data_IF_743032134022
#
_entry.id   IF_743032134022
#
_cell.length_a   1.000
_cell.length_b   1.000
_cell.length_c   1.000
_cell.angle_alpha   90.00
_cell.angle_beta   90.00
_cell.angle_gamma   90.00
#
_symmetry.space_group_name_H-M   'P 1'
#
loop_
_entity.id
_entity.type
_entity.pdbx_description
1 polymer ?
#
# COMPACT_ATOMS: atom_id res chain seq x y z
N UNK A 1 -31.41 3.05 40.71
CA UNK A 1 -30.44 2.77 39.30
C UNK A 1 -30.97 1.16 38.84
N UNK A 2 -31.26 0.65 37.74
CA UNK A 2 -31.14 -0.62 37.23
C UNK A 2 -29.82 -1.01 36.67
N UNK A 3 -29.03 -1.74 37.32
CA UNK A 3 -28.25 -2.73 36.63
C UNK A 3 -28.28 -2.94 34.58
N UNK A 4 -28.17 -2.87 33.96
CA UNK A 4 -28.35 -3.01 32.43
C UNK A 4 -27.50 -4.38 32.94
N UNK A 5 -27.87 -5.64 32.77
CA UNK A 5 -26.82 -6.40 32.43
C UNK A 5 -25.52 -6.66 31.41
N UNK A 6 -25.07 -6.82 31.72
CA UNK A 6 -23.46 -6.83 30.69
C UNK A 6 -23.76 -7.96 30.12
N UNK A 7 -24.13 -7.14 28.77
CA UNK A 7 -24.62 -8.13 27.44
C UNK A 7 -23.01 -9.26 27.11
N UNK A 8 -22.94 -10.09 27.07
CA UNK A 8 -21.38 -11.08 26.78
C UNK A 8 -21.86 -11.63 25.47
N UNK A 9 -20.55 -11.64 24.44
CA UNK A 9 -19.91 -11.71 23.49
C UNK A 9 -21.34 -13.31 22.65
N UNK A 10 -21.63 -13.87 24.03
CA UNK A 10 -22.54 -15.31 23.91
C UNK A 10 -23.70 -15.10 23.37
N UNK A 11 -24.04 -14.14 23.66
CA UNK A 11 -25.55 -13.35 24.29
C UNK A 11 -25.91 -12.66 22.17
N UNK A 12 -24.99 -12.40 21.50
CA UNK A 12 -24.91 -12.60 20.23
C UNK A 12 -25.14 -13.89 19.36
N UNK A 13 -26.47 -13.64 18.26
CA UNK A 13 -26.79 -15.20 18.04
C UNK A 13 -25.96 -14.58 16.33
N UNK A 14 -24.50 -15.45 16.26
CA UNK A 14 -23.67 -14.90 14.55
C UNK A 14 -24.62 -15.99 14.09
N UNK A 15 -25.22 -15.33 13.25
CA UNK A 15 -26.03 -16.20 11.46
C UNK A 15 -25.11 -15.55 10.45
N UNK A 16 -24.47 -16.74 9.50
CA UNK A 16 -24.40 -16.21 8.43
C UNK A 16 -25.35 -16.05 7.45
N UNK A 17 -25.16 -15.79 5.79
CA UNK A 17 -26.00 -15.69 5.02
C UNK A 17 -26.37 -17.16 4.69
N UNK A 18 -26.24 -17.97 4.66
CA UNK A 18 -26.51 -19.11 4.58
C UNK A 18 -27.35 -20.02 5.88
N UNK A 19 -27.66 -18.84 6.92
CA UNK A 19 -28.38 -19.56 7.74
C UNK A 19 -27.89 -20.66 9.13
N UNK A 20 -26.45 -20.43 9.14
CA UNK A 20 -25.72 -21.35 9.76
C UNK A 20 -25.09 -20.55 11.10
N UNK A 21 -25.27 -20.89 12.38
CA UNK A 21 -25.01 -20.72 13.34
C UNK A 21 -23.63 -20.50 13.88
N UNK A 22 -22.80 -19.72 13.73
CA UNK A 22 -21.65 -19.31 14.13
C UNK A 22 -21.23 -19.18 15.95
N UNK A 23 -20.20 -19.87 15.92
CA UNK A 23 -19.74 -20.04 17.60
C UNK A 23 -19.17 -18.39 18.26
N UNK A 24 -18.59 -18.37 17.38
CA UNK A 24 -17.60 -16.85 17.42
C UNK A 24 -17.81 -15.80 16.46
N UNK A 25 -17.32 -14.82 16.72
CA UNK A 25 -17.29 -13.55 15.84
C UNK A 25 -16.86 -13.55 14.82
N UNK A 26 -15.30 -14.47 15.01
CA UNK A 26 -14.71 -14.49 14.09
C UNK A 26 -14.60 -15.49 12.90
N UNK A 27 -15.30 -16.64 13.18
CA UNK A 27 -16.34 -17.60 12.44
C UNK A 27 -17.00 -16.99 11.71
N UNK A 28 -18.10 -15.89 12.07
CA UNK A 28 -18.85 -15.15 11.28
C UNK A 28 -17.87 -14.53 10.12
N UNK A 29 -17.39 -13.54 10.66
CA UNK A 29 -16.43 -12.81 9.96
C UNK A 29 -15.58 -13.95 8.76
N UNK A 30 -15.32 -14.96 9.22
CA UNK A 30 -14.55 -15.63 8.17
C UNK A 30 -16.23 -15.82 6.89
N UNK A 31 -16.97 -16.47 7.73
CA UNK A 31 -17.93 -16.84 6.62
C UNK A 31 -18.70 -15.44 5.73
N UNK A 32 -18.87 -14.40 6.21
CA UNK A 32 -18.90 -13.61 5.47
C UNK A 32 -17.63 -12.92 4.68
N UNK A 33 -16.49 -13.01 4.89
CA UNK A 33 -15.57 -12.90 4.10
C UNK A 33 -15.63 -13.60 2.54
N UNK A 34 -15.98 -14.96 3.20
CA UNK A 34 -15.77 -16.24 2.37
C UNK A 34 -16.82 -15.83 1.21
N UNK A 35 -18.59 -15.70 1.84
CA UNK A 35 -19.32 -14.87 0.76
C UNK A 35 -18.90 -13.75 0.13
N UNK A 36 -17.94 -12.98 0.89
CA UNK A 36 -18.43 -11.73 -0.11
C UNK A 36 -16.96 -12.22 -1.09
N UNK A 37 -16.40 -12.94 -1.34
CA UNK A 37 -15.68 -13.34 -2.38
C UNK A 37 -16.17 -14.42 -3.33
N UNK A 38 -17.31 -14.47 -3.21
CA UNK A 38 -18.15 -16.07 -4.01
C UNK A 38 -17.45 -17.10 -3.57
N UNK A 39 -16.90 -17.89 -2.42
CA UNK A 39 -16.00 -19.01 -1.73
C UNK A 39 -17.16 -19.60 -1.49
N UNK A 40 -17.59 -20.89 -2.16
CA UNK A 40 -18.25 -22.21 -1.12
C UNK A 40 -17.93 -22.62 0.08
N UNK A 41 -18.73 -22.87 0.80
CA UNK A 41 -18.03 -23.49 2.07
C UNK A 41 -19.40 -24.02 2.75
N UNK A 42 -18.27 -25.51 3.70
CA UNK A 42 -19.06 -26.35 4.41
C UNK A 42 -18.97 -25.56 5.67
N UNK A 43 -19.70 -25.32 6.55
CA UNK A 43 -19.18 -25.40 8.46
C UNK A 43 -19.64 -26.44 9.05
N UNK A 44 -18.51 -26.59 10.05
CA UNK A 44 -18.67 -27.67 11.13
C UNK A 44 -18.61 -28.83 10.19
N UNK A 45 -17.64 -29.02 9.33
CA UNK A 45 -17.21 -29.60 8.40
C UNK A 45 -16.64 -31.12 9.32
N UNK A 46 -17.11 -32.09 9.37
CA UNK A 46 -16.72 -33.26 9.77
C UNK A 46 -15.59 -34.12 8.68
N UNK A 47 -14.52 -33.99 9.17
CA UNK A 47 -13.11 -34.70 8.50
C UNK A 47 -12.95 -35.99 9.29
N UNK A 48 -12.95 -36.77 8.17
CA UNK A 48 -12.36 -38.72 8.72
C UNK A 48 -10.80 -38.66 8.52
N UNK A 49 -10.33 -39.11 9.59
CA UNK A 49 -9.18 -39.12 9.42
C UNK A 49 -8.44 -40.92 9.35
N UNK A 50 -7.28 -41.20 8.80
CA UNK A 50 -7.14 -42.54 8.57
C UNK A 50 -6.95 -43.74 9.63
N UNK A 51 -7.47 -43.01 10.95
CA UNK A 51 -7.35 -43.97 12.16
C UNK A 51 -8.59 -44.39 12.61
N UNK A 52 -10.07 -44.13 11.53
CA UNK A 52 -11.35 -43.80 11.80
C UNK A 52 -11.91 -43.10 12.79
N UNK A 53 -10.96 -41.99 13.77
CA UNK A 53 -11.46 -41.36 14.45
C UNK A 53 -11.93 -39.82 13.63
N UNK A 54 -12.79 -39.10 13.60
CA UNK A 54 -13.80 -38.12 13.14
C UNK A 54 -13.24 -36.89 13.94
N UNK A 55 -12.64 -35.67 13.43
CA UNK A 55 -12.22 -34.15 13.77
C UNK A 55 -13.26 -33.59 13.04
N UNK A 56 -13.75 -32.44 13.70
CA UNK A 56 -14.28 -31.09 13.17
C UNK A 56 -13.46 -30.32 12.76
N UNK A 57 -13.21 -29.27 11.65
CA UNK A 57 -13.12 -27.78 11.23
C UNK A 57 -13.94 -27.34 11.10
N UNK A 58 -13.64 -26.38 11.41
CA UNK A 58 -14.92 -24.82 11.03
C UNK A 58 -15.33 -24.62 9.65
N UNK A 59 -14.14 -24.54 8.98
CA UNK A 59 -14.84 -24.39 7.63
C UNK A 59 -14.13 -25.21 6.55
N UNK A 60 -14.78 -26.10 5.37
CA UNK A 60 -14.09 -26.42 4.38
C UNK A 60 -14.37 -25.40 2.89
N UNK A 61 -13.31 -25.41 2.18
CA UNK A 61 -13.87 -24.54 0.90
C UNK A 61 -12.90 -25.73 -0.01
N UNK A 62 -13.10 -25.16 -1.65
CA UNK A 62 -12.30 -25.91 -2.71
C UNK A 62 -11.04 -25.56 -2.54
N UNK A 63 -10.29 -24.95 -1.68
CA UNK A 63 -8.92 -24.29 -1.75
C UNK A 63 -8.56 -25.25 -0.17
N UNK A 64 -9.05 -25.55 0.31
CA UNK A 64 -8.48 -26.53 1.53
C UNK A 64 -9.41 -25.87 3.05
N UNK A 65 -8.80 -26.28 4.04
CA UNK A 65 -9.59 -26.03 5.20
C UNK A 65 -9.11 -25.00 6.12
N UNK A 66 -10.02 -24.13 7.11
CA UNK A 66 -9.60 -23.13 7.81
C UNK A 66 -10.25 -23.68 8.96
N UNK A 67 -9.70 -23.00 10.34
CA UNK A 67 -9.80 -23.75 11.60
C UNK A 67 -9.60 -22.12 12.04
N UNK A 68 -10.26 -22.34 13.33
CA UNK A 68 -10.42 -20.91 13.68
C UNK A 68 -9.84 -21.23 15.31
N UNK A 69 -8.83 -20.20 15.36
CA UNK A 69 -8.03 -20.34 17.10
C UNK A 69 -8.21 -19.43 17.59
N UNK A 70 -9.53 -19.81 18.54
CA UNK A 70 -9.91 -18.56 19.75
C UNK A 70 -9.28 -19.32 21.39
N UNK A 71 -8.84 -20.23 21.03
CA UNK A 71 -8.16 -21.11 22.82
C UNK A 71 -7.23 -22.28 22.29
N UNK A 72 -6.57 -22.63 23.63
CA UNK A 72 -5.26 -23.24 23.28
C UNK A 72 -5.93 -25.02 22.73
N UNK A 73 -6.92 -25.32 23.04
CA UNK A 73 -7.78 -26.11 22.56
C UNK A 73 -7.46 -26.67 20.88
N UNK A 74 -8.22 -25.39 20.59
CA UNK A 74 -8.44 -25.22 18.54
C UNK A 74 -6.52 -25.07 18.29
N UNK A 75 -5.61 -24.84 19.46
CA UNK A 75 -4.48 -24.85 18.80
C UNK A 75 -4.02 -26.35 18.69
N UNK A 76 -4.40 -27.34 19.66
CA UNK A 76 -4.08 -29.06 19.88
C UNK A 76 -4.99 -29.35 18.54
N UNK A 77 -6.08 -29.46 18.40
CA UNK A 77 -7.02 -29.67 17.34
C UNK A 77 -6.34 -29.13 15.98
N UNK A 78 -6.02 -28.01 15.66
CA UNK A 78 -5.20 -27.56 14.31
C UNK A 78 -3.91 -28.71 14.11
N UNK A 79 -2.78 -28.92 15.33
CA UNK A 79 -1.93 -29.71 15.14
C UNK A 79 -2.14 -30.65 14.81
N UNK A 80 -2.99 -31.73 15.29
CA UNK A 80 -3.89 -32.87 15.48
C UNK A 80 -4.06 -32.92 13.49
N UNK A 81 -4.99 -32.07 13.00
CA UNK A 81 -5.11 -32.29 11.49
C UNK A 81 -4.34 -31.72 10.87
N UNK A 82 -3.09 -31.28 11.09
CA UNK A 82 -1.96 -31.25 10.23
C UNK A 82 -0.68 -32.73 10.04
N UNK A 83 -1.06 -32.99 11.45
CA UNK A 83 -0.36 -34.21 11.37
C UNK A 83 -0.98 -35.69 10.92
N UNK A 84 -2.13 -35.66 11.10
CA UNK A 84 -3.11 -36.64 10.40
C UNK A 84 -3.47 -36.32 8.81
N UNK A 85 -2.92 -35.43 8.38
CA UNK A 85 -3.64 -35.11 7.00
C UNK A 85 -2.67 -34.13 6.25
N UNK A 86 -1.69 -34.20 6.31
CA UNK A 86 -0.34 -33.53 5.75
C UNK A 86 -0.21 -32.86 4.59
N UNK A 87 -0.91 -33.43 3.39
CA UNK A 87 -1.67 -33.26 2.14
C UNK A 87 -3.05 -32.48 1.77
N UNK A 88 -3.72 -32.22 3.16
CA UNK A 88 -4.54 -31.32 3.18
C UNK A 88 -4.05 -29.85 3.40
N UNK A 89 -4.37 -29.02 2.69
CA UNK A 89 -4.40 -27.27 3.02
C UNK A 89 -4.91 -26.51 3.93
N UNK A 90 -4.51 -26.61 5.46
CA UNK A 90 -5.50 -26.12 6.29
C UNK A 90 -4.47 -24.82 6.94
N UNK A 91 -5.82 -23.96 7.06
CA UNK A 91 -5.07 -22.96 7.41
C UNK A 91 -5.48 -22.07 8.97
N UNK A 92 -4.96 -21.50 9.78
CA UNK A 92 -5.40 -21.39 11.24
C UNK A 92 -5.69 -20.03 10.96
N UNK A 93 -6.86 -19.30 11.52
CA UNK A 93 -6.90 -18.06 11.51
C UNK A 93 -7.20 -17.83 12.98
N UNK A 94 -7.64 -16.52 13.84
CA UNK A 94 -7.88 -16.26 14.79
C UNK A 94 -7.01 -15.21 15.63
N UNK A 95 -7.13 -14.86 17.06
CA UNK A 95 -6.86 -14.06 17.60
C UNK A 95 -5.04 -14.30 17.68
N UNK A 96 -4.61 -13.23 17.62
CA UNK A 96 -3.01 -13.08 17.60
C UNK A 96 -2.26 -13.69 18.77
N UNK A 97 -3.13 -13.81 19.91
CA UNK A 97 -2.29 -14.31 21.08
C UNK A 97 -2.01 -16.00 20.85
N UNK A 98 -3.14 -16.54 20.40
CA UNK A 98 -2.71 -17.99 20.04
C UNK A 98 -2.50 -18.29 19.06
N UNK A 99 -2.79 -17.51 17.65
CA UNK A 99 -2.58 -17.62 16.68
C UNK A 99 -0.54 -17.61 16.48
N UNK A 100 0.31 -16.66 17.21
CA UNK A 100 1.55 -16.46 17.36
C UNK A 100 2.07 -18.02 18.11
N UNK A 101 1.55 -18.90 18.75
CA UNK A 101 2.09 -19.79 18.88
C UNK A 101 1.70 -20.79 18.35
N UNK A 102 1.20 -20.45 16.85
CA UNK A 102 1.57 -22.01 15.95
C UNK A 102 2.53 -20.92 14.91
N UNK A 103 3.47 -22.07 15.25
CA UNK A 103 5.11 -21.79 14.18
C UNK A 103 4.53 -21.00 12.44
N UNK A 104 3.08 -21.31 12.60
CA UNK A 104 2.92 -21.16 10.87
C UNK A 104 2.84 -19.61 10.72
N UNK A 105 2.47 -18.71 11.68
CA UNK A 105 2.81 -17.14 11.12
C UNK A 105 3.80 -17.42 10.39
N UNK A 106 4.78 -17.72 10.65
CA UNK A 106 5.85 -18.00 9.21
C UNK A 106 5.51 -19.33 7.87
N UNK A 107 4.60 -20.12 8.05
CA UNK A 107 4.86 -20.93 7.00
C UNK A 107 3.56 -20.37 6.28
N UNK A 108 1.99 -19.46 6.69
CA UNK A 108 1.30 -18.71 5.97
C UNK A 108 1.55 -17.78 4.81
N UNK A 109 3.37 -17.09 4.82
CA UNK A 109 4.24 -16.78 4.08
C UNK A 109 4.34 -17.79 3.37
N UNK A 110 3.61 -18.46 1.75
CA UNK A 110 4.21 -19.04 0.62
C UNK A 110 5.87 -18.60 0.48
N UNK A 111 6.98 -19.09 0.92
CA UNK A 111 8.04 -18.79 0.52
C UNK A 111 8.23 -20.06 -0.83
N UNK A 112 6.99 -19.64 -1.85
CA UNK A 112 7.18 -20.54 -3.06
C UNK A 112 8.64 -19.77 -3.47
N UNK A 113 9.15 -21.06 -4.39
CA UNK A 113 10.43 -21.03 -4.93
C UNK A 113 10.02 -20.23 -6.32
N UNK A 114 9.56 -19.39 -6.71
CA UNK A 114 9.03 -18.60 -7.59
C UNK A 114 9.94 -17.26 -7.53
N UNK A 115 10.11 -16.70 -8.55
CA UNK A 115 10.59 -15.13 -8.30
C UNK A 115 9.83 -13.75 -7.18
N UNK A 116 9.97 -14.04 -5.97
CA UNK A 116 9.42 -13.29 -5.24
C UNK A 116 9.25 -11.84 -5.39
N UNK A 117 8.08 -11.53 -5.86
CA UNK A 117 7.97 -9.97 -5.78
C UNK A 117 8.08 -9.63 -4.73
N UNK A 118 8.85 -9.11 -4.32
CA UNK A 118 9.65 -8.03 -3.40
C UNK A 118 9.12 -5.95 -3.32
N UNK A 119 8.81 -6.04 -2.41
CA UNK A 119 8.56 -3.93 -1.84
C UNK A 119 10.05 -3.35 -1.09
N UNK A 120 10.55 -2.44 -1.69
CA UNK A 120 11.65 -1.71 -0.52
C UNK A 120 11.13 -0.33 -0.38
N UNK A 121 11.24 0.26 0.01
CA UNK A 121 10.93 1.90 0.67
C UNK A 121 12.12 2.37 0.93
N UNK A 122 12.30 3.71 0.52
CA UNK A 122 13.14 4.61 0.75
C UNK A 122 12.81 5.78 1.27
N UNK A 123 13.06 6.38 2.56
CA UNK A 123 13.22 7.33 3.10
C UNK A 123 14.48 8.48 3.51
N UNK A 124 14.49 9.30 2.83
CA UNK A 124 16.05 10.11 3.74
C UNK A 124 15.99 11.18 3.77
N UNK A 125 16.72 12.05 4.13
CA UNK A 125 16.58 13.49 4.47
C UNK A 125 17.34 14.35 3.05
N UNK A 126 18.30 13.56 2.65
CA UNK A 126 18.37 14.29 0.74
C UNK A 126 17.18 13.66 -0.24
N UNK A 127 16.28 13.24 0.25
CA UNK A 127 15.10 13.20 -0.89
C UNK A 127 14.25 14.48 -0.50
N UNK A 128 14.68 15.42 -0.30
CA UNK A 128 13.63 16.72 0.22
C UNK A 128 14.05 17.61 -0.68
N UNK A 129 13.44 18.60 -1.49
CA UNK A 129 13.76 19.81 -2.20
C UNK A 129 13.22 20.80 -2.20
N UNK A 130 13.55 21.99 -2.01
CA UNK A 130 12.92 23.19 -2.10
C UNK A 130 12.10 24.39 -3.23
N UNK A 131 11.03 24.80 -3.12
CA UNK A 131 10.51 25.18 -4.16
C UNK A 131 9.78 26.16 -4.45
N UNK A 132 9.14 26.75 -5.09
CA UNK A 132 8.20 28.03 -5.46
C UNK A 132 7.33 27.77 -6.55
N UNK A 133 6.08 27.91 -6.10
CA UNK A 133 5.08 27.47 -7.24
C UNK A 133 4.08 28.65 -6.87
N UNK A 134 2.79 28.52 -7.94
CA UNK A 134 1.48 29.28 -7.84
C UNK A 134 0.47 28.39 -8.80
N UNK A 135 -0.59 28.56 -7.84
CA UNK A 135 -1.49 27.56 -8.30
C UNK A 135 -2.68 28.34 -8.65
N UNK A 136 -2.93 28.68 -10.03
CA UNK A 136 -4.19 30.37 -10.30
C UNK A 136 -5.30 29.74 -9.56
N UNK A 137 -5.72 28.37 -9.33
CA UNK A 137 -7.20 27.83 -9.07
C UNK A 137 -7.46 27.72 -7.66
N UNK A 138 -6.61 27.98 -6.81
CA UNK A 138 -6.67 27.72 -5.07
C UNK A 138 -6.37 28.63 -4.57
N UNK A 139 -7.40 29.46 -4.31
CA UNK A 139 -7.35 30.93 -3.46
C UNK A 139 -6.15 30.95 -2.36
N UNK A 140 -6.07 30.25 -1.76
CA UNK A 140 -4.71 30.08 -0.72
C UNK A 140 -3.28 30.42 -1.58
N UNK A 141 -3.38 29.41 -2.21
CA UNK A 141 -1.93 28.72 -3.14
C UNK A 141 -2.25 29.77 -4.79
N UNK A 142 -3.12 31.00 -4.80
CA UNK A 142 -3.24 31.60 -6.14
C UNK A 142 -1.96 32.44 -5.92
N UNK A 143 -0.87 32.83 -4.59
CA UNK A 143 0.13 33.82 -4.88
C UNK A 143 1.17 33.16 -4.87
N UNK A 144 2.45 33.83 -5.33
CA UNK A 144 3.94 33.27 -4.94
C UNK A 144 4.08 32.63 -3.81
N UNK A 145 4.48 31.53 -3.31
CA UNK A 145 4.50 30.88 -2.33
C UNK A 145 5.99 29.29 -2.61
N UNK A 146 6.19 29.33 -1.81
CA UNK A 146 6.95 28.02 -1.38
C UNK A 146 6.95 26.99 -0.54
N UNK A 147 7.69 26.05 -0.48
CA UNK A 147 7.82 24.82 0.12
C UNK A 147 8.68 24.43 0.20
N UNK A 148 9.32 23.10 1.80
CA UNK A 148 10.50 22.36 1.65
C UNK A 148 9.51 20.84 1.58
N UNK A 149 9.25 20.10 0.39
CA UNK A 149 9.05 19.13 0.12
C UNK A 149 9.88 17.61 0.71
N UNK A 150 9.73 16.63 1.02
CA UNK A 150 9.84 15.45 1.48
C UNK A 150 9.63 14.39 0.54
N UNK A 151 10.37 13.12 0.14
CA UNK A 151 9.90 12.46 -0.58
C UNK A 151 10.50 11.12 -0.64
N UNK A 152 9.43 10.11 -0.43
CA UNK A 152 9.46 8.75 0.03
C UNK A 152 9.29 8.14 -1.24
N UNK A 153 10.04 6.80 -1.62
CA UNK A 153 10.01 5.87 -2.71
C UNK A 153 9.70 4.89 -2.26
N UNK A 154 8.65 3.86 -2.94
CA UNK A 154 8.90 2.78 -2.91
C UNK A 154 9.08 1.90 -3.95
N UNK A 155 9.84 1.15 -4.29
CA UNK A 155 10.21 0.56 -5.51
C UNK A 155 9.48 -1.17 -5.34
N UNK A 156 8.90 -1.69 -6.22
CA UNK A 156 8.07 -3.12 -6.39
C UNK A 156 8.76 -3.68 -7.37
N UNK A 157 8.67 -5.13 -7.63
CA UNK A 157 9.62 -6.29 -8.15
C UNK A 157 10.16 -7.21 -8.09
N UNK A 158 10.71 -8.00 -9.31
CA UNK A 158 11.10 -9.23 -8.70
C UNK A 158 12.45 -8.87 -8.04
N UNK A 159 12.51 -9.92 -6.92
CA UNK A 159 13.80 -10.34 -5.83
C UNK A 159 14.84 -11.38 -6.68
N UNK A 160 15.96 -10.68 -7.26
CA UNK A 160 16.89 -11.45 -7.49
C UNK A 160 18.23 -11.91 -6.27
N UNK A 161 18.19 -13.19 -6.19
CA UNK A 161 19.36 -13.37 -5.05
C UNK A 161 18.66 -12.82 -3.80
N UNK A 162 17.27 -12.69 -3.32
CA UNK A 162 16.73 -12.33 -2.45
C UNK A 162 16.66 -10.38 -2.22
N UNK A 163 17.42 -9.93 -3.21
CA UNK A 163 17.54 -8.54 -3.41
C UNK A 163 16.23 -8.07 -4.81
N UNK A 164 15.96 -6.60 -4.48
CA UNK A 164 15.25 -6.53 -5.51
C UNK A 164 16.20 -5.23 -5.82
N UNK A 165 16.68 -4.51 -5.44
CA UNK A 165 17.64 -3.15 -5.47
C UNK A 165 18.48 -3.22 -4.22
N UNK A 166 19.87 -2.78 -4.74
CA UNK A 166 20.83 -1.98 -3.33
C UNK A 166 20.34 -0.65 -3.36
N UNK A 167 20.18 -0.60 -1.63
CA UNK A 167 19.74 0.53 -1.35
C UNK A 167 20.98 1.92 -1.56
N UNK A 168 22.09 1.59 -1.66
CA UNK A 168 22.89 2.27 -2.23
C UNK A 168 22.71 2.94 -3.72
N UNK A 169 22.83 2.12 -4.16
CA UNK A 169 22.08 2.17 -6.02
C UNK A 169 20.30 3.11 -5.99
N UNK A 170 19.85 2.58 -5.45
CA UNK A 170 18.26 3.12 -5.50
C UNK A 170 18.50 4.40 -4.85
N UNK A 171 18.85 4.51 -3.87
CA UNK A 171 19.16 6.06 -3.28
C UNK A 171 19.54 7.38 -4.01
N UNK A 172 20.87 6.26 -4.61
CA UNK A 172 21.50 7.18 -5.37
C UNK A 172 20.73 7.92 -6.96
N UNK A 173 19.93 6.89 -7.42
CA UNK A 173 18.95 6.91 -8.29
C UNK A 173 17.65 7.79 -8.02
N UNK A 174 17.65 7.43 -6.95
CA UNK A 174 16.38 8.33 -6.50
C UNK A 174 16.84 9.56 -5.82
N UNK A 175 18.14 9.98 -5.74
CA UNK A 175 18.95 11.00 -5.22
C UNK A 175 18.75 12.36 -6.05
N UNK A 176 19.17 11.63 -7.38
CA UNK A 176 19.90 12.25 -8.74
C UNK A 176 17.98 12.58 -9.14
N UNK A 177 17.14 12.40 -9.10
CA UNK A 177 16.02 12.67 -9.52
C UNK A 177 15.72 13.82 -8.85
N UNK A 178 15.35 13.35 -7.50
CA UNK A 178 15.22 14.59 -6.72
C UNK A 178 15.44 15.87 -6.90
N UNK A 179 17.01 15.95 -7.04
CA UNK A 179 17.92 16.81 -7.38
C UNK A 179 17.57 18.24 -8.43
N UNK A 180 16.97 17.21 -9.33
CA UNK A 180 16.26 18.39 -10.67
C UNK A 180 15.00 19.29 -9.82
N UNK A 181 14.17 18.92 -8.88
CA UNK A 181 13.56 19.58 -8.49
C UNK A 181 13.44 20.84 -7.40
N UNK A 182 14.76 20.57 -6.87
CA UNK A 182 15.63 21.56 -5.84
C UNK A 182 16.19 22.95 -6.46
N UNK A 183 15.42 24.28 -5.75
CA UNK A 183 15.61 25.24 -5.94
C UNK A 183 15.17 25.87 -7.17
N UNK A 184 13.56 25.17 -7.67
CA UNK A 184 13.05 25.49 -8.56
C UNK A 184 11.67 26.43 -8.72
N UNK A 185 11.50 27.02 -9.48
CA UNK A 185 9.68 27.22 -9.53
C UNK A 185 9.52 26.84 -10.56
N UNK A 186 8.15 26.09 -9.73
CA UNK A 186 7.49 25.40 -10.58
C UNK A 186 5.80 25.83 -11.04
N UNK A 187 5.32 25.92 -12.56
CA UNK A 187 4.73 26.86 -13.32
C UNK A 187 4.07 25.47 -14.22
N UNK A 188 2.81 25.35 -14.64
CA UNK A 188 1.91 25.19 -15.58
C UNK A 188 2.43 26.00 -17.12
N UNK A 189 3.19 25.18 -18.23
CA UNK A 189 3.87 25.54 -19.46
C UNK A 189 2.64 26.32 -20.22
N UNK A 190 1.38 25.66 -19.77
CA UNK A 190 0.22 26.71 -20.41
C UNK A 190 0.55 28.40 -20.23
N UNK A 191 0.98 28.73 -19.26
CA UNK A 191 0.90 30.15 -18.45
C UNK A 191 2.18 30.53 -19.11
N UNK A 192 2.99 29.52 -20.24
CA UNK A 192 4.22 30.31 -20.64
C UNK A 192 3.71 31.19 -21.76
N UNK A 193 3.91 32.45 -22.13
CA UNK A 193 3.65 33.55 -23.04
C UNK A 193 4.64 33.95 -23.88
N UNK A 194 5.89 33.77 -23.67
CA UNK A 194 7.07 33.69 -24.78
C UNK A 194 8.68 33.05 -24.07
N UNK A 195 9.36 32.93 -24.54
CA UNK A 195 10.83 32.61 -24.22
C UNK A 195 11.95 33.31 -25.25
N UNK A 196 13.04 33.31 -24.34
CA UNK A 196 14.42 33.90 -24.87
C UNK A 196 14.86 32.74 -24.66
N UNK A 197 16.70 33.09 -25.72
CA UNK A 197 17.55 31.84 -24.71
C UNK A 197 17.99 31.18 -23.37
N UNK A 198 17.73 32.84 -22.14
CA UNK A 198 17.79 32.76 -21.13
C UNK A 198 16.63 32.70 -19.91
N UNK A 199 15.35 33.15 -20.28
CA UNK A 199 14.57 33.03 -19.55
C UNK A 199 12.59 32.87 -20.32
N UNK A 200 12.24 32.38 -19.41
CA UNK A 200 10.39 32.39 -19.60
C UNK A 200 9.91 33.49 -19.16
N UNK A 201 9.26 34.11 -20.23
CA UNK A 201 7.80 34.89 -19.73
C UNK A 201 6.54 34.10 -19.87
N UNK A 202 5.84 34.28 -18.10
CA UNK A 202 4.89 33.63 -17.97
C UNK A 202 3.49 34.64 -17.76
N UNK A 203 2.53 34.13 -18.11
CA UNK A 203 1.82 35.51 -17.75
C UNK A 203 -0.01 34.44 -17.79
N UNK A 204 -0.49 34.84 -16.65
CA UNK A 204 -2.04 34.51 -16.59
C UNK A 204 -3.02 35.20 -15.55
N UNK A 205 -3.99 35.39 -15.56
CA UNK A 205 -4.96 36.16 -14.55
C UNK A 205 -5.54 34.94 -13.69
N UNK A 206 -4.65 35.65 -12.44
CA UNK A 206 -5.51 34.56 -11.10
C UNK A 206 -6.15 35.80 -10.37
N UNK A 207 -6.38 35.03 -9.05
CA UNK A 207 -7.87 35.90 -8.14
C UNK A 207 -7.08 37.23 -7.54
N UNK A 208 -5.84 37.34 -7.97
CA UNK A 208 -5.06 38.20 -7.58
C UNK A 208 -5.01 39.67 -7.91
N UNK A 209 -5.02 39.33 -9.50
CA UNK A 209 -5.13 40.26 -10.70
C UNK A 209 -3.17 39.37 -11.78
N UNK A 210 -3.60 39.92 -12.38
CA UNK A 210 -2.84 39.33 -13.61
C UNK A 210 -1.12 39.43 -13.22
N UNK A 211 -0.72 37.70 -13.58
CA UNK A 211 0.46 37.85 -13.07
C UNK A 211 1.15 38.07 -14.86
N UNK A 212 2.21 38.88 -14.60
CA UNK A 212 3.54 39.01 -15.20
C UNK A 212 4.78 39.26 -14.79
N UNK A 213 5.24 37.58 -15.34
CA UNK A 213 6.67 37.23 -14.40
C UNK A 213 7.50 36.76 -15.35
N UNK A 214 8.89 37.16 -15.31
CA UNK A 214 9.91 36.56 -16.37
C UNK A 214 10.77 36.01 -14.61
N UNK A 215 11.11 34.49 -15.65
CA UNK A 215 11.65 33.51 -14.88
C UNK A 215 13.62 33.24 -15.67
N UNK A 216 14.52 32.98 -14.92
CA UNK A 216 15.58 32.21 -15.20
C UNK A 216 15.02 30.68 -16.38
N UNK A 217 15.53 30.21 -17.56
CA UNK A 217 15.39 28.72 -17.27
C UNK A 217 15.91 27.87 -16.63
N UNK A 218 16.67 28.28 -16.38
CA UNK A 218 17.65 26.93 -15.16
C UNK A 218 17.38 27.07 -13.78
N UNK A 219 16.59 27.84 -13.11
CA UNK A 219 15.87 28.00 -12.35
C UNK A 219 14.01 27.52 -12.08
N UNK A 220 13.39 27.40 -13.59
CA UNK A 220 11.74 27.47 -13.58
C UNK A 220 12.04 26.24 -13.92
N UNK A 221 11.02 25.83 -13.66
CA UNK A 221 10.46 23.64 -14.12
C UNK A 221 9.06 23.83 -14.66
N UNK A 222 8.78 24.19 -15.89
CA UNK A 222 8.11 23.64 -16.81
C UNK A 222 6.89 22.63 -16.44
N UNK A 223 5.67 22.83 -15.78
CA UNK A 223 4.63 21.10 -15.70
C UNK A 223 4.22 21.20 -16.96
N UNK A 224 3.59 19.45 -17.67
CA UNK A 224 2.26 20.00 -18.14
C UNK A 224 0.95 19.79 -17.94
N UNK A 225 1.35 19.91 -16.45
CA UNK A 225 0.04 20.01 -14.97
C UNK A 225 -0.23 21.34 -14.49
N UNK A 226 -0.64 21.98 -13.13
CA UNK A 226 -0.75 22.24 -12.66
C UNK A 226 0.64 21.94 -10.90
N UNK A 227 1.41 22.72 -10.68
CA UNK A 227 1.80 22.74 -9.58
C UNK A 227 1.35 22.13 -8.60
N UNK A 228 0.51 20.75 -8.22
CA UNK A 228 0.01 20.21 -7.18
C UNK A 228 1.35 18.82 -6.95
N UNK A 229 1.05 18.69 -5.89
CA UNK A 229 2.10 17.52 -5.11
C UNK A 229 1.23 15.79 -6.33
N UNK A 230 0.38 15.88 -6.69
CA UNK A 230 0.03 15.02 -7.57
C UNK A 230 0.81 15.02 -8.70
N UNK A 231 0.74 16.07 -9.73
CA UNK A 231 1.60 16.38 -10.48
C UNK A 231 3.29 16.26 -10.39
N UNK A 232 3.31 16.50 -9.27
CA UNK A 232 4.68 16.89 -9.08
C UNK A 232 5.34 15.03 -8.67
N UNK A 233 4.30 14.38 -8.07
CA UNK A 233 4.35 12.53 -7.82
C UNK A 233 5.09 11.92 -9.17
N UNK A 234 3.82 12.40 -10.04
CA UNK A 234 4.09 12.05 -11.64
C UNK A 234 5.24 11.84 -12.26
N UNK A 235 5.51 13.15 -11.85
CA UNK A 235 7.13 13.75 -12.85
C UNK A 235 7.98 13.20 -12.27
N UNK A 236 8.14 12.79 -10.90
CA UNK A 236 9.15 12.04 -10.54
C UNK A 236 9.41 11.07 -10.55
N UNK A 237 7.84 10.01 -10.67
CA UNK A 237 7.82 8.56 -11.68
C UNK A 237 8.20 9.08 -12.43
N UNK A 238 7.75 9.75 -13.89
CA UNK A 238 8.05 9.42 -15.36
C UNK A 238 10.08 9.70 -15.24
N UNK A 239 11.01 10.37 -14.61
CA UNK A 239 12.49 10.80 -14.47
C UNK A 239 12.84 9.45 -13.36
N UNK A 240 12.23 8.79 -13.04
CA UNK A 240 12.64 7.53 -11.87
C UNK A 240 12.79 6.60 -12.57
N UNK A 241 11.19 6.01 -13.70
CA UNK A 241 11.58 5.04 -13.93
C UNK A 241 12.38 4.14 -15.34
N UNK A 242 12.89 5.27 -15.89
CA UNK A 242 13.94 4.77 -16.97
C UNK A 242 15.04 4.88 -16.04
N UNK A 243 15.20 4.99 -15.13
CA UNK A 243 16.95 4.83 -14.16
C UNK A 243 17.01 3.48 -13.29
N UNK A 244 15.35 3.19 -13.06
CA UNK A 244 15.35 2.01 -12.56
C UNK A 244 15.92 0.65 -12.83
N UNK A 245 16.51 -0.52 -12.34
CA UNK A 245 16.49 -1.47 -12.73
C UNK A 245 15.75 -2.31 -13.51
N UNK A 246 15.55 -3.76 -14.42
CA UNK A 246 14.88 -4.27 -14.96
C UNK A 246 13.81 -5.10 -14.39
N UNK A 247 14.40 -5.64 -13.05
CA UNK A 247 13.68 -6.10 -12.33
C UNK A 247 12.65 -5.07 -11.43
N UNK A 248 12.82 -4.36 -11.57
CA UNK A 248 11.26 -3.14 -10.86
C UNK A 248 10.89 -2.80 -11.88
N UNK A 249 9.29 -3.69 -11.44
CA UNK A 249 7.95 -3.57 -12.17
C UNK A 249 6.96 -2.28 -11.58
N UNK A 250 7.42 -1.81 -10.54
CA UNK A 250 6.39 -0.12 -9.89
C UNK A 250 6.89 0.38 -9.22
N UNK A 251 6.68 1.73 -9.50
CA UNK A 251 7.18 2.42 -8.66
C UNK A 251 6.04 3.59 -8.00
N UNK A 252 6.34 3.47 -6.54
CA UNK A 252 5.38 4.49 -5.31
C UNK A 252 6.18 5.76 -5.64
N UNK A 253 5.59 6.57 -5.51
CA UNK A 253 6.08 8.26 -5.05
C UNK A 253 5.43 8.81 -4.18
N UNK A 254 5.78 9.17 -2.84
CA UNK A 254 4.67 10.04 -1.67
C UNK A 254 5.55 11.25 -1.59
N UNK A 255 4.90 12.24 -2.30
CA UNK A 255 5.80 13.62 -1.42
C UNK A 255 4.72 14.29 -0.49
N UNK A 256 5.73 14.92 0.24
CA UNK A 256 4.81 15.99 1.16
C UNK A 256 5.00 17.18 1.36
N UNK A 257 3.95 18.13 1.54
CA UNK A 257 4.20 19.54 1.37
C UNK A 257 4.43 20.27 2.27
N UNK A 258 4.56 19.67 3.65
CA UNK A 258 4.84 20.17 4.92
C UNK A 258 4.32 19.35 6.26
N UNK A 259 3.99 19.42 7.43
CA UNK A 259 3.92 18.52 8.23
C UNK A 259 2.33 18.22 7.85
N UNK A 260 1.84 16.77 7.74
CA UNK A 260 0.67 16.01 7.95
C UNK A 260 -0.20 16.46 5.99
N UNK A 261 0.69 16.66 5.42
CA UNK A 261 -0.42 16.74 3.75
C UNK A 261 0.72 16.25 2.48
N UNK A 262 0.27 15.17 1.73
CA UNK A 262 1.15 14.69 1.02
C UNK A 262 0.10 14.31 0.62
N UNK A 263 0.89 13.27 -1.14
CA UNK A 263 0.14 12.54 -1.70
C UNK A 263 1.02 11.45 -2.21
N UNK A 264 0.27 10.36 -2.75
CA UNK A 264 1.14 9.57 -3.20
C UNK A 264 0.78 8.64 -4.39
N UNK A 265 1.51 8.57 -5.28
CA UNK A 265 1.19 7.70 -6.41
C UNK A 265 2.21 6.49 -6.73
N UNK A 266 0.96 5.21 -7.29
CA UNK A 266 2.02 4.15 -7.76
C UNK A 266 1.52 4.16 -9.01
N UNK A 267 2.68 3.69 -9.48
CA UNK A 267 2.95 3.32 -11.04
C UNK A 267 3.54 2.06 -11.44
N UNK A 268 2.67 0.98 -12.37
CA UNK A 268 3.54 0.37 -12.97
C UNK A 268 4.57 0.57 -14.27
N UNK A 269 5.95 0.27 -14.44
CA UNK A 269 6.56 0.43 -15.10
C UNK A 269 6.72 -0.25 -16.56
N UNK A 270 5.81 0.31 -17.85
CA UNK A 270 5.63 -0.50 -18.84
C UNK A 270 7.51 0.69 -19.75
N UNK A 271 7.39 -1.10 -20.04
CA UNK A 271 8.90 -0.43 -20.38
C UNK A 271 8.69 -1.48 -22.29
#
# INVERSE_FOLDING_TARGET
MASSPTILDSDFRYIDKKGNLMRTRTELTIAQMLSFLDEDYEYDYKLSLKNGSTVTVDFKTKKGLIEVIDNEEDIKKYNEIKEKLPEEKVMAIGHPKYTAQIKELQDIVFYDKTPQTGSIFLEDPSFSFDYAHILPLVEKCSILHGHTSSVMVELVGQMKDNLLVDFGIAKKIIKEVVTVFDHKFFINRKYLKKEDDSHYQIQFDGPKGMFDIQVPKNTAYLLEGEATVENLSSEIIKLLAPKLPQNVEAVGVYIYEGYNKGSHIISNISR
#
